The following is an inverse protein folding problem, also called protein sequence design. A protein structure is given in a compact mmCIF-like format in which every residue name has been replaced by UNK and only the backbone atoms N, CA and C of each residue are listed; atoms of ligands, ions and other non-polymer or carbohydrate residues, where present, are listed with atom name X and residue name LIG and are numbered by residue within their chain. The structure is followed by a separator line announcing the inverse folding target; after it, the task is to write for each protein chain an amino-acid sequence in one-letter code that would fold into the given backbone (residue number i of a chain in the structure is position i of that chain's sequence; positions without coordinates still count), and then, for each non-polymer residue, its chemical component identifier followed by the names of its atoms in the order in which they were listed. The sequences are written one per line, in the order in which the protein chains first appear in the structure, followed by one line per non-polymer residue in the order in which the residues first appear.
data_IF_769289396467
#
_entry.id   IF_769289396467
#
_cell.length_a   1.000
_cell.length_b   1.000
_cell.length_c   1.000
_cell.angle_alpha   90.00
_cell.angle_beta   90.00
_cell.angle_gamma   90.00
#
_symmetry.space_group_name_H-M   'P 1'
#
loop_
_entity.id
_entity.type
_entity.pdbx_description
1 polymer ?
#
# COMPACT_ATOMS: atom_id res chain seq x y z
N UNK A 1 -14.66 -21.68 9.52
CA UNK A 1 -13.77 -20.13 9.48
C UNK A 1 -12.62 -20.04 9.96
N UNK A 2 -11.66 -19.72 9.75
CA UNK A 2 -10.60 -19.48 10.41
C UNK A 2 -10.72 -18.24 11.03
N UNK A 3 -10.16 -18.06 12.34
CA UNK A 3 -9.70 -16.91 12.89
C UNK A 3 -8.79 -15.71 12.54
N UNK A 4 -9.53 -14.58 11.99
CA UNK A 4 -8.33 -13.63 11.55
C UNK A 4 -7.54 -13.24 12.13
N UNK A 5 -6.17 -13.10 11.18
CA UNK A 5 -5.27 -12.97 12.62
C UNK A 5 -4.64 -11.41 12.63
N UNK A 6 -5.23 -10.40 11.97
CA UNK A 6 -5.74 -8.80 12.40
C UNK A 6 -6.97 -8.82 12.40
N UNK A 7 -7.80 -8.06 13.66
CA UNK A 7 -9.02 -8.00 13.70
C UNK A 7 -9.07 -6.62 14.62
N UNK A 8 -9.65 -5.54 13.82
CA UNK A 8 -9.96 -4.23 14.41
C UNK A 8 -11.37 -3.88 13.99
N UNK A 9 -11.74 -3.06 15.63
CA UNK A 9 -12.81 -3.07 15.92
C UNK A 9 -12.96 -1.10 16.17
N UNK A 10 -13.47 -0.54 15.77
CA UNK A 10 -13.61 0.76 15.78
C UNK A 10 -12.50 1.88 16.57
N UNK A 11 -11.48 1.51 15.95
CA UNK A 11 -9.73 1.78 16.25
C UNK A 11 -9.46 3.28 15.93
N UNK A 12 -9.32 4.11 16.96
CA UNK A 12 -9.14 5.81 17.13
C UNK A 12 -8.02 5.83 17.73
N UNK A 13 -6.95 6.66 16.96
CA UNK A 13 -6.29 7.80 17.68
C UNK A 13 -6.08 9.21 17.74
N UNK A 14 -6.03 9.67 18.58
CA UNK A 14 -6.05 11.07 18.65
C UNK A 14 -4.83 11.65 19.61
N UNK A 15 -4.41 12.71 18.59
CA UNK A 15 -3.38 13.81 19.56
C UNK A 15 -3.98 14.94 19.66
N UNK A 16 -4.35 15.53 21.05
CA UNK A 16 -5.11 16.65 21.37
C UNK A 16 -5.99 16.67 20.41
N UNK A 17 -6.77 17.71 19.65
CA UNK A 17 -7.45 17.58 18.95
C UNK A 17 -7.68 17.34 17.28
N UNK A 18 -6.44 16.61 16.73
CA UNK A 18 -6.00 16.15 15.45
C UNK A 18 -6.23 14.54 16.00
N UNK A 19 -7.47 13.76 15.28
CA UNK A 19 -7.63 12.79 15.04
C UNK A 19 -6.94 11.82 13.44
N UNK A 20 -6.19 11.26 14.49
CA UNK A 20 -5.00 10.80 12.98
C UNK A 20 -5.41 9.25 12.86
N UNK A 21 -6.39 8.72 13.24
CA UNK A 21 -7.15 7.37 13.04
C UNK A 21 -8.78 7.91 13.90
N UNK A 22 -9.58 7.43 12.54
CA UNK A 22 -10.89 7.47 12.84
C UNK A 22 -11.78 6.38 12.92
N UNK A 23 -12.30 5.79 13.80
CA UNK A 23 -13.37 4.53 14.24
C UNK A 23 -12.75 3.76 13.05
N UNK A 24 -11.73 3.14 12.89
CA UNK A 24 -11.45 2.17 11.68
C UNK A 24 -11.70 0.48 12.64
N UNK A 25 -12.52 0.10 10.96
CA UNK A 25 -12.86 -1.09 11.32
C UNK A 25 -12.13 -2.22 10.11
N UNK A 26 -11.76 -3.06 10.29
CA UNK A 26 -11.22 -4.25 9.32
C UNK A 26 -10.51 -5.39 9.95
N UNK A 27 -10.32 -6.29 9.36
CA UNK A 27 -10.07 -7.89 9.29
C UNK A 27 -8.62 -8.04 8.67
N UNK A 28 -8.20 -8.85 8.76
CA UNK A 28 -6.88 -9.78 7.93
C UNK A 28 -6.75 -11.32 7.89
N UNK A 29 -7.17 -11.91 6.73
CA UNK A 29 -7.15 -13.24 6.85
C UNK A 29 -5.53 -14.33 6.99
N UNK A 30 -5.00 -14.87 7.51
CA UNK A 30 -3.75 -15.81 7.36
C UNK A 30 -3.79 -15.62 6.10
N UNK A 31 -1.87 -15.25 5.23
CA UNK A 31 -1.51 -15.58 4.46
C UNK A 31 -2.15 -14.88 3.16
N UNK A 32 -3.22 -13.85 3.70
CA UNK A 32 -3.41 -12.80 2.86
C UNK A 32 -2.41 -11.21 3.24
N UNK A 33 -2.15 -11.02 1.64
CA UNK A 33 -1.40 -9.76 1.18
C UNK A 33 -2.20 -8.23 1.10
N UNK A 34 -2.27 -7.76 2.27
CA UNK A 34 -3.09 -6.28 2.03
C UNK A 34 -2.52 -5.06 2.43
N UNK A 35 -2.94 -4.18 1.32
CA UNK A 35 -2.42 -2.87 0.86
C UNK A 35 -3.26 -2.06 1.85
N UNK A 36 -2.49 -1.03 2.37
CA UNK A 36 -3.08 0.34 2.89
C UNK A 36 -2.71 0.95 2.15
N UNK A 37 -3.83 1.58 1.06
CA UNK A 37 -3.35 2.83 0.20
C UNK A 37 -3.61 4.12 0.94
N UNK A 38 -2.98 5.53 0.56
CA UNK A 38 -3.63 6.10 1.13
C UNK A 38 -2.22 7.49 0.71
N UNK A 39 -2.64 8.94 0.80
CA UNK A 39 -1.82 10.08 1.05
C UNK A 39 -0.92 9.79 2.51
N UNK A 40 0.26 10.37 2.21
CA UNK A 40 0.73 11.21 3.48
C UNK A 40 -0.02 11.55 4.51
N UNK A 41 0.06 11.36 5.51
CA UNK A 41 -0.91 11.32 6.96
C UNK A 41 -2.24 11.09 7.02
N UNK A 42 -2.23 10.54 5.91
CA UNK A 42 -3.75 9.67 6.15
C UNK A 42 -3.85 8.73 7.16
N UNK A 43 -3.18 8.63 8.14
CA UNK A 43 -2.80 7.74 9.30
C UNK A 43 -2.95 6.19 9.00
N UNK A 44 -2.08 5.74 7.95
CA UNK A 44 -1.21 4.71 8.10
C UNK A 44 -0.04 3.61 9.34
N UNK A 45 1.06 4.76 8.64
CA UNK A 45 1.90 4.16 9.85
C UNK A 45 1.22 4.42 11.51
N UNK A 46 -0.08 5.23 11.62
CA UNK A 46 -0.29 5.11 13.18
C UNK A 46 -0.57 3.85 13.51
N UNK A 47 -2.03 3.49 12.18
CA UNK A 47 -2.40 2.28 12.26
C UNK A 47 -1.65 1.12 12.67
N UNK A 48 -0.65 0.95 11.98
CA UNK A 48 0.58 -0.15 12.09
C UNK A 48 0.88 -0.09 13.40
N UNK A 49 1.78 1.26 14.03
CA UNK A 49 1.84 1.27 15.25
C UNK A 49 1.01 0.84 16.56
N UNK A 50 -0.09 0.78 16.42
CA UNK A 50 -1.37 0.66 16.92
C UNK A 50 -1.38 -0.87 17.05
N UNK A 51 -1.10 -1.67 16.07
CA UNK A 51 -0.94 -2.83 15.43
C UNK A 51 -0.01 -3.84 16.19
N UNK A 52 1.08 -2.82 16.28
CA UNK A 52 2.41 -3.50 17.01
C UNK A 52 2.20 -2.78 18.59
N UNK A 53 1.27 -2.39 19.03
CA UNK A 53 1.29 -2.06 20.60
C UNK A 53 2.47 -1.01 20.60
N UNK A 54 2.62 -0.37 19.52
CA UNK A 54 3.69 0.61 20.26
C UNK A 54 2.98 2.11 20.01
N UNK A 55 2.25 2.61 20.11
CA UNK A 55 0.97 3.27 20.64
C UNK A 55 -0.55 2.87 20.81
N UNK A 56 -0.88 3.54 21.92
CA UNK A 56 -1.95 3.26 22.16
C UNK A 56 -3.17 3.91 21.84
N UNK A 57 -4.47 3.03 21.38
CA UNK A 57 -5.40 3.44 20.87
C UNK A 57 -5.83 4.38 21.38
N UNK A 58 -6.14 5.45 21.00
CA UNK A 58 -7.40 6.39 22.54
C UNK A 58 -8.63 5.54 22.47
N UNK A 59 -8.77 5.11 21.32
CA UNK A 59 -10.72 4.20 21.75
C UNK A 59 -10.20 2.90 20.86
N UNK A 60 -11.56 2.01 21.09
CA UNK A 60 -11.37 0.46 20.20
C UNK A 60 -10.43 -0.01 20.61
N UNK A 61 -10.06 -1.12 19.98
CA UNK A 61 -9.66 -2.55 20.01
C UNK A 61 -8.83 -2.97 18.93
N UNK A 62 -7.71 -3.61 18.86
CA UNK A 62 -7.00 -4.84 17.79
C UNK A 62 -6.97 -5.95 18.51
N UNK A 63 -7.11 -6.68 18.00
CA UNK A 63 -6.41 -8.67 18.32
C UNK A 63 -5.44 -8.35 16.95
N UNK A 64 -3.98 -9.01 16.99
CA UNK A 64 -3.38 -9.36 16.50
C UNK A 64 -2.49 -11.10 16.59
N UNK A 65 -2.65 -11.32 15.87
CA UNK A 65 -1.88 -13.02 16.29
C UNK A 65 -2.73 -13.85 17.22
N UNK A 66 -3.96 -13.20 17.56
CA UNK A 66 -4.62 -13.77 19.15
C UNK A 66 -4.66 -12.84 19.97
N UNK A 67 -3.73 -11.92 19.71
CA UNK A 67 -3.51 -11.39 21.38
C UNK A 67 -3.68 -9.83 21.35
N UNK A 68 -4.69 -9.31 22.22
CA UNK A 68 -5.12 -7.56 22.60
C UNK A 68 -3.27 -7.04 22.21
N UNK A 69 -3.65 -6.36 20.73
CA UNK A 69 -2.96 -5.45 20.76
C UNK A 69 -1.53 -4.61 21.81
N UNK A 70 -2.56 -3.93 22.80
CA UNK A 70 -1.83 -3.45 23.27
C UNK A 70 -1.33 -3.75 24.55
N UNK A 71 -1.99 -4.53 25.00
CA UNK A 71 -1.94 -5.19 26.55
C UNK A 71 -1.17 -6.48 26.51
N UNK A 72 -0.82 -6.98 25.30
CA UNK A 72 -0.16 -7.93 25.46
C UNK A 72 1.18 -7.51 23.57
N UNK A 73 1.13 -6.52 23.63
CA UNK A 73 2.29 -5.91 22.83
C UNK A 73 3.71 -6.63 22.71
N UNK A 74 4.14 -7.06 23.57
CA UNK A 74 5.11 -8.23 23.59
C UNK A 74 5.17 -9.40 22.84
N UNK A 75 4.28 -9.82 23.02
CA UNK A 75 3.75 -11.16 22.63
C UNK A 75 3.10 -10.81 20.94
N UNK A 76 2.82 -9.70 20.58
CA UNK A 76 2.11 -9.27 19.22
C UNK A 76 3.80 -9.34 18.77
N UNK A 77 5.07 -8.53 19.24
CA UNK A 77 6.48 -8.02 19.15
C UNK A 77 6.94 -9.23 18.77
N UNK A 78 7.29 -10.07 19.32
CA UNK A 78 8.04 -11.27 19.34
C UNK A 78 7.59 -12.20 17.88
N UNK A 79 6.17 -12.06 17.71
CA UNK A 79 5.99 -13.32 16.05
C UNK A 79 5.44 -12.36 15.37
N UNK A 80 5.61 -10.70 14.95
CA UNK A 80 5.35 -9.99 13.83
C UNK A 80 6.43 -9.53 13.52
N UNK A 81 7.12 -9.49 12.38
CA UNK A 81 7.89 -8.93 11.73
C UNK A 81 7.53 -7.09 11.67
N UNK A 82 8.10 -6.17 11.96
CA UNK A 82 8.60 -4.90 11.30
C UNK A 82 9.01 -3.80 10.74
N UNK A 83 8.93 -3.44 9.39
CA UNK A 83 9.80 -2.82 8.38
C UNK A 83 9.59 -1.63 8.53
N UNK A 84 10.42 -0.50 9.33
CA UNK A 84 9.65 1.05 8.95
C UNK A 84 10.02 1.60 8.27
N UNK A 85 9.15 2.75 7.38
CA UNK A 85 9.83 3.76 6.28
C UNK A 85 10.95 4.45 6.60
N UNK A 86 11.54 4.73 8.15
CA UNK A 86 13.51 4.74 7.65
C UNK A 86 13.91 3.47 8.78
N UNK A 87 14.23 3.06 7.88
CA UNK A 87 15.04 1.47 8.45
C UNK A 87 16.16 1.52 9.48
N UNK A 88 15.63 0.93 10.38
CA UNK A 88 16.62 0.92 11.43
C UNK A 88 17.61 -0.08 11.52
N UNK A 89 18.52 0.71 10.33
CA UNK A 89 19.92 -0.40 10.16
C UNK A 89 21.27 0.62 10.06
N UNK A 90 21.91 -0.36 11.17
CA UNK A 90 23.58 0.47 11.42
C UNK A 90 24.63 0.60 10.18
N UNK A 91 24.71 1.67 9.78
CA UNK A 91 25.38 2.59 8.52
C UNK A 91 26.72 1.79 8.64
N UNK A 92 27.53 1.46 9.69
CA UNK A 92 28.39 1.58 9.86
C UNK A 92 28.90 0.02 10.34
N UNK A 93 28.02 -0.84 10.29
CA UNK A 93 28.16 -2.46 10.34
C UNK A 93 27.43 -3.06 8.81
N UNK A 94 28.34 -3.93 8.44
CA UNK A 94 28.16 -4.99 7.90
C UNK A 94 26.88 -5.39 7.42
N UNK A 95 26.74 -5.87 6.07
CA UNK A 95 24.93 -6.80 6.24
C UNK A 95 24.98 -8.00 6.85
N UNK A 96 26.10 -8.33 7.09
CA UNK A 96 25.62 -9.75 8.23
C UNK A 96 25.92 -9.11 9.94
N UNK A 97 26.88 -8.42 9.75
CA UNK A 97 26.68 -8.05 11.40
C UNK A 97 25.15 -6.95 12.02
N UNK A 98 24.56 -6.41 10.68
CA UNK A 98 23.54 -6.47 11.47
C UNK A 98 22.27 -7.23 11.44
N UNK A 99 22.49 -7.94 10.56
CA UNK A 99 21.29 -9.37 10.64
C UNK A 99 21.56 -10.43 12.10
N UNK A 100 22.99 -10.32 12.77
CA UNK A 100 23.62 -11.22 13.26
C UNK A 100 23.06 -10.10 14.75
N UNK A 101 23.41 -8.68 14.43
CA UNK A 101 22.68 -7.84 15.40
C UNK A 101 21.02 -8.34 16.06
N UNK A 102 20.37 -8.14 14.98
CA UNK A 102 19.05 -7.92 14.81
C UNK A 102 18.61 -9.70 15.48
N UNK A 103 19.00 -10.38 14.98
CA UNK A 103 19.17 -11.90 15.23
C UNK A 103 19.45 -12.02 16.80
N UNK A 104 20.36 -11.52 17.29
CA UNK A 104 20.44 -11.51 18.31
C UNK A 104 19.30 -10.47 19.62
N UNK A 105 18.78 -10.26 19.29
CA UNK A 105 17.63 -9.42 19.90
C UNK A 105 16.44 -10.24 19.78
N UNK A 106 16.16 -11.79 19.02
CA UNK A 106 15.85 -11.98 18.94
C UNK A 106 15.75 -13.63 19.88
N UNK A 107 17.21 -13.86 20.09
CA UNK A 107 17.82 -14.73 20.40
C UNK A 107 18.57 -15.58 19.59
N UNK A 108 18.42 -15.41 18.78
CA UNK A 108 18.64 -16.08 17.24
C UNK A 108 20.22 -16.27 17.22
N UNK A 109 21.09 -17.06 17.34
CA UNK A 109 22.70 -17.39 17.90
C UNK A 109 23.16 -18.08 16.51
N UNK A 110 22.18 -18.93 15.84
CA UNK A 110 22.42 -19.55 14.50
C UNK A 110 22.72 -19.32 13.62
N UNK A 111 24.63 -19.42 13.07
CA UNK A 111 24.51 -18.66 11.87
C UNK A 111 24.11 -19.09 10.38
N UNK A 112 23.81 -20.47 10.69
CA UNK A 112 23.20 -21.36 9.47
C UNK A 112 22.16 -20.19 9.20
N UNK A 113 21.40 -20.20 10.33
CA UNK A 113 19.69 -19.29 10.38
C UNK A 113 20.16 -18.13 9.53
N UNK A 114 21.03 -17.13 10.12
CA UNK A 114 21.39 -15.77 9.49
C UNK A 114 21.60 -16.08 7.96
N UNK A 115 22.52 -16.80 7.67
CA UNK A 115 23.06 -17.09 6.53
C UNK A 115 21.65 -17.19 5.93
N UNK A 116 20.46 -18.39 6.15
CA UNK A 116 18.95 -18.56 5.45
C UNK A 116 18.09 -17.28 4.76
N UNK A 117 18.12 -16.44 5.72
CA UNK A 117 17.51 -14.92 5.64
C UNK A 117 18.85 -13.63 4.68
N UNK A 118 20.11 -13.71 4.43
CA UNK A 118 20.69 -13.63 3.85
C UNK A 118 20.18 -13.90 2.28
N UNK A 119 19.85 -15.20 2.28
CA UNK A 119 19.81 -16.13 0.76
C UNK A 119 18.31 -15.33 0.64
N UNK A 120 17.36 -15.75 1.63
CA UNK A 120 15.82 -15.35 0.92
C UNK A 120 16.11 -14.16 0.75
N UNK A 121 16.70 -12.74 1.12
CA UNK A 121 16.49 -11.71 0.54
C UNK A 121 17.26 -11.33 -0.67
N UNK A 122 18.09 -12.21 -1.03
CA UNK A 122 18.85 -12.06 -2.40
C UNK A 122 20.50 -11.52 -1.47
N UNK A 123 20.72 -11.29 -0.66
CA UNK A 123 21.66 -10.70 0.15
C UNK A 123 22.88 -11.67 0.16
N UNK A 124 23.14 -12.89 -0.69
CA UNK A 124 24.11 -13.41 -0.64
C UNK A 124 25.28 -12.78 -1.31
N UNK A 125 26.99 -12.89 -0.73
CA UNK A 125 27.50 -12.20 -1.37
C UNK A 125 27.81 -10.95 -1.08
N UNK A 126 26.84 -9.88 0.10
CA UNK A 126 27.21 -9.03 0.25
C UNK A 126 27.50 -9.14 1.94
N UNK A 127 28.09 -9.74 2.01
CA UNK A 127 28.08 -10.28 3.70
C UNK A 127 28.89 -9.22 4.53
N UNK A 128 29.96 -9.14 3.66
CA UNK A 128 30.91 -8.10 4.73
C UNK A 128 31.05 -6.57 4.44
N UNK A 129 29.86 -6.53 3.12
CA UNK A 129 29.65 -4.84 2.49
C UNK A 129 29.20 -4.01 3.38
N UNK A 130 29.37 -3.01 3.86
CA UNK A 130 29.25 -1.89 5.29
C UNK A 130 27.90 -1.23 4.74
N UNK A 131 26.87 -1.32 5.27
CA UNK A 131 25.44 -1.06 4.89
C UNK A 131 25.63 0.47 4.27
N UNK A 132 26.25 1.66 4.99
CA UNK A 132 26.24 2.75 4.10
C UNK A 132 26.56 2.64 2.45
N UNK A 133 27.31 1.48 2.48
CA UNK A 133 28.12 1.88 0.71
C UNK A 133 26.94 0.89 -0.10
N UNK A 134 25.48 0.61 0.78
CA UNK A 134 24.53 -0.11 -0.06
C UNK A 134 23.87 0.88 -0.95
N UNK A 135 22.73 0.12 -2.07
CA UNK A 135 22.30 1.16 -2.90
C UNK A 135 20.83 1.43 -2.17
N UNK A 136 19.85 2.08 -2.51
CA UNK A 136 18.56 1.82 -1.72
C UNK A 136 17.82 1.03 -1.48
N UNK A 137 17.77 -0.11 -2.94
CA UNK A 137 16.99 -1.57 -2.98
C UNK A 137 18.22 -2.43 -2.44
N UNK A 138 19.26 -2.47 -2.04
CA UNK A 138 20.12 -3.02 -1.10
C UNK A 138 19.78 -3.28 0.23
N UNK A 139 19.65 -1.69 0.76
CA UNK A 139 19.53 -1.30 1.54
C UNK A 139 17.32 -1.84 2.57
N UNK A 140 17.15 -1.54 1.71
CA UNK A 140 15.45 -2.00 1.31
C UNK A 140 15.28 -3.75 1.66
N UNK A 141 16.42 -4.45 0.95
CA UNK A 141 16.33 -5.95 1.16
C UNK A 141 16.54 -6.21 2.76
N UNK A 142 17.91 -5.30 2.98
CA UNK A 142 18.80 -6.12 4.45
C UNK A 142 17.43 -5.66 5.19
N UNK A 143 16.79 -4.24 5.52
CA UNK A 143 15.57 -3.58 6.45
C UNK A 143 14.45 -4.86 6.30
N UNK A 144 14.07 -5.57 5.43
CA UNK A 144 13.43 -6.49 4.96
C UNK A 144 14.13 -8.09 5.64
N UNK A 145 14.94 -8.23 5.16
CA UNK A 145 15.44 -9.16 5.88
C UNK A 145 15.95 -9.10 7.80
N UNK A 146 16.13 -8.08 8.20
CA UNK A 146 15.81 -7.89 9.62
C UNK A 146 14.28 -8.24 10.40
N UNK A 147 13.31 -7.63 9.29
CA UNK A 147 12.08 -7.99 10.08
C UNK A 147 11.62 -9.77 9.69
N UNK A 148 12.36 -10.69 8.94
CA UNK A 148 12.00 -11.54 8.79
C UNK A 148 12.93 -12.72 9.70
N UNK A 149 14.14 -12.13 10.17
CA UNK A 149 15.16 -12.70 11.04
C UNK A 149 14.38 -13.92 11.93
N UNK A 150 13.67 -13.56 12.80
CA UNK A 150 12.41 -14.46 13.68
C UNK A 150 11.69 -15.06 12.94
N UNK A 151 11.78 -15.28 11.69
CA UNK A 151 10.49 -16.05 10.74
C UNK A 151 9.16 -15.91 11.51
N UNK A 152 9.05 -14.43 11.25
CA UNK A 152 7.63 -14.11 11.68
C UNK A 152 6.16 -14.95 10.59
N UNK A 153 5.13 -15.03 11.25
CA UNK A 153 4.13 -15.13 10.50
C UNK A 153 3.11 -14.08 9.89
N UNK A 154 3.23 -12.83 10.31
CA UNK A 154 3.09 -11.41 9.80
C UNK A 154 3.94 -10.40 9.83
N UNK A 155 3.51 -9.99 8.58
CA UNK A 155 4.77 -8.81 8.60
C UNK A 155 3.86 -7.55 8.52
N UNK A 156 4.68 -6.78 8.82
CA UNK A 156 4.29 -5.10 8.63
C UNK A 156 5.39 -4.44 7.78
N UNK A 157 4.58 -3.54 6.49
CA UNK A 157 5.54 -3.17 5.99
C UNK A 157 5.14 -1.57 5.73
N UNK A 158 6.03 -0.62 6.06
CA UNK A 158 5.55 1.11 6.17
C UNK A 158 6.13 1.52 5.06
N UNK A 159 5.42 1.83 3.88
CA UNK A 159 6.14 2.72 2.91
C UNK A 159 7.31 1.57 2.66
N UNK A 160 7.52 0.45 2.27
CA UNK A 160 8.91 -0.33 1.92
C UNK A 160 9.40 0.05 0.80
N UNK A 161 9.28 0.81 -0.13
CA UNK A 161 9.62 0.64 -1.54
C UNK A 161 9.46 2.33 -2.12
N UNK A 162 9.60 3.14 -0.55
CA UNK A 162 9.28 4.82 -1.02
C UNK A 162 10.86 4.73 -1.38
N UNK A 163 11.64 5.56 -2.50
CA UNK A 163 12.40 6.53 -3.09
C UNK A 163 13.37 5.40 -3.59
N UNK A 164 12.88 4.34 -4.27
CA UNK A 164 13.58 3.04 -4.36
C UNK A 164 13.25 3.16 -6.22
N UNK A 165 13.94 2.40 -7.46
CA UNK A 165 13.50 2.36 -8.83
C UNK A 165 13.03 1.92 -8.98
N UNK A 166 12.10 2.14 -10.14
CA UNK A 166 11.31 0.81 -10.58
C UNK A 166 11.63 -0.90 -10.42
N UNK A 167 12.65 -1.18 -10.75
CA UNK A 167 12.84 -2.18 -11.18
C UNK A 167 13.69 -2.86 -9.96
N UNK A 168 14.30 -2.06 -8.88
CA UNK A 168 14.44 -2.54 -7.86
C UNK A 168 12.84 -2.62 -6.35
N UNK A 169 11.83 -2.01 -6.79
CA UNK A 169 10.83 -2.17 -6.24
C UNK A 169 9.73 -2.99 -7.22
N UNK A 170 9.64 -3.10 -8.28
CA UNK A 170 9.43 -4.80 -9.33
C UNK A 170 9.70 -6.18 -8.00
N UNK A 171 11.59 -5.99 -8.14
CA UNK A 171 11.94 -7.37 -7.34
C UNK A 171 11.51 -6.91 -6.12
N UNK A 172 11.30 -6.18 -5.03
CA UNK A 172 11.10 -6.86 -3.83
C UNK A 172 9.37 -6.96 -3.93
N UNK A 173 8.45 -7.13 -4.90
CA UNK A 173 7.26 -7.09 -4.70
C UNK A 173 7.38 -8.73 -5.20
N UNK A 174 7.90 -9.33 -6.09
CA UNK A 174 8.20 -10.87 -6.11
C UNK A 174 8.75 -11.29 -4.65
N UNK A 175 9.46 -11.06 -3.78
CA UNK A 175 9.82 -11.34 -2.76
C UNK A 175 8.87 -11.48 -1.64
N UNK A 176 7.85 -10.21 -1.68
CA UNK A 176 6.82 -10.58 -1.10
C UNK A 176 5.31 -11.51 -1.51
N UNK A 177 5.69 -11.78 -2.98
CA UNK A 177 4.65 -13.09 -3.09
C UNK A 177 5.14 -14.18 -2.74
N UNK A 178 6.88 -14.30 -2.84
CA UNK A 178 7.73 -15.26 -2.66
C UNK A 178 7.45 -15.70 -0.39
N UNK A 179 7.18 -14.80 -0.17
CA UNK A 179 7.10 -14.74 1.18
C UNK A 179 5.31 -15.19 1.60
N UNK A 180 4.36 -14.76 0.89
CA UNK A 180 3.02 -14.63 0.70
C UNK A 180 2.98 -16.68 0.69
N UNK A 181 3.52 -17.04 -0.49
CA UNK A 181 3.32 -18.34 -0.77
C UNK A 181 3.86 -19.29 0.23
N UNK A 182 4.55 -18.37 1.00
CA UNK A 182 5.36 -19.59 2.31
C UNK A 182 4.49 -19.05 3.48
N UNK A 183 3.45 -18.56 3.46
CA UNK A 183 2.32 -18.70 4.40
C UNK A 183 2.29 -17.42 5.43
N UNK A 184 3.45 -16.16 4.93
CA UNK A 184 3.23 -15.08 5.85
C UNK A 184 2.13 -14.47 5.41
N UNK A 185 1.68 -13.85 6.12
CA UNK A 185 0.71 -12.76 5.86
C UNK A 185 1.40 -11.06 6.40
N UNK A 186 1.01 -10.38 5.02
CA UNK A 186 1.72 -8.97 5.04
C UNK A 186 0.38 -8.44 4.70
N UNK A 187 1.12 -7.14 5.67
CA UNK A 187 0.11 -5.94 5.95
C UNK A 187 1.17 -4.57 5.18
N UNK A 188 1.28 -4.41 4.12
CA UNK A 188 1.58 -3.26 3.37
C UNK A 188 1.10 -1.84 3.06
N UNK A 189 1.84 -0.83 3.87
CA UNK A 189 1.22 0.69 3.37
C UNK A 189 2.56 0.99 2.55
N UNK A 190 1.15 1.85 1.31
CA UNK A 190 1.73 2.65 0.37
C UNK A 190 0.91 3.79 -0.21
N UNK A 191 2.01 4.82 -1.09
CA UNK A 191 0.80 5.76 -1.74
C UNK A 191 0.94 5.77 -2.97
N UNK A 192 1.52 4.79 -3.19
CA UNK A 192 1.56 4.27 -4.87
C UNK A 192 0.67 3.20 -5.22
N UNK A 193 -0.48 3.84 -5.99
CA UNK A 193 -1.76 3.00 -6.65
C UNK A 193 -0.94 1.85 -7.93
N UNK A 194 0.12 1.81 -8.47
CA UNK A 194 0.64 0.61 -9.03
C UNK A 194 0.86 -0.59 -8.08
N UNK A 195 1.36 -0.21 -6.60
CA UNK A 195 1.80 -1.23 -5.55
C UNK A 195 0.24 -1.78 -4.78
N UNK A 196 -0.77 -0.86 -4.87
CA UNK A 196 -2.18 -1.65 -4.68
C UNK A 196 -2.69 -2.72 -5.42
N UNK A 197 -2.76 -2.34 -6.58
CA UNK A 197 -2.50 -3.40 -7.43
C UNK A 197 -2.16 -4.92 -7.32
N UNK A 198 -0.84 -5.02 -6.60
CA UNK A 198 -0.38 -6.68 -6.16
C UNK A 198 -1.00 -6.74 -4.87
N UNK A 199 -2.30 -6.12 -4.45
CA UNK A 199 -2.18 -6.68 -3.41
C UNK A 199 -4.02 -7.44 -3.74
N UNK A 200 -3.76 -8.70 -2.69
CA UNK A 200 -5.30 -9.15 -2.67
C UNK A 200 -6.66 -8.39 -1.97
N UNK A 201 -6.30 -7.68 -1.06
CA UNK A 201 -7.62 -6.86 -0.75
C UNK A 201 -6.42 -5.25 -0.47
N UNK A 202 -7.49 -4.40 -1.04
CA UNK A 202 -6.66 -3.07 -0.48
C UNK A 202 -8.01 -2.34 0.39
N UNK A 203 -7.42 -1.59 1.55
CA UNK A 203 -7.89 -0.82 2.31
C UNK A 203 -7.50 0.93 1.65
N UNK A 204 -8.38 1.84 1.78
CA UNK A 204 -8.45 3.12 1.07
C UNK A 204 -8.37 3.76 2.07
N UNK A 205 -7.34 4.20 2.60
CA UNK A 205 -7.58 5.62 3.69
C UNK A 205 -7.28 6.99 3.36
N UNK A 206 -8.40 8.01 4.08
CA UNK A 206 -8.07 9.60 3.85
C UNK A 206 -8.18 10.28 5.14
N UNK A 207 -7.74 10.98 5.33
CA UNK A 207 -8.18 12.19 6.84
C UNK A 207 -8.47 11.00 7.92
N UNK A 208 -8.06 9.91 8.07
CA UNK A 208 -7.43 9.07 9.42
C UNK A 208 -8.23 7.98 8.93
N UNK A 209 -9.69 7.62 8.05
CA UNK A 209 -10.26 7.24 7.59
C UNK A 209 -10.57 6.01 7.21
N UNK A 210 -11.03 4.98 7.10
CA UNK A 210 -11.10 3.87 6.07
C UNK A 210 -12.37 3.64 5.27
N UNK A 211 -12.31 4.47 3.79
CA UNK A 211 -12.74 4.86 3.06
C UNK A 211 -13.88 3.28 2.54
N UNK A 212 -12.96 2.64 1.97
CA UNK A 212 -13.18 1.18 1.40
C UNK A 212 -12.07 0.30 2.09
N UNK A 213 -12.99 -0.82 1.78
CA UNK A 213 -11.94 -2.45 1.52
C UNK A 213 -12.22 -3.23 1.20
N UNK A 214 -11.68 -3.63 0.05
CA UNK A 214 -11.92 -5.14 -0.95
C UNK A 214 -10.48 -5.56 -1.87
N UNK A 215 -11.04 -6.44 -2.55
CA UNK A 215 -9.71 -6.55 -3.63
C UNK A 215 -10.18 -5.38 -4.65
N UNK A 216 -8.94 -5.18 -5.68
CA UNK A 216 -8.61 -3.69 -6.53
C UNK A 216 -9.81 -4.39 -7.63
N UNK A 217 -10.03 -5.40 -7.84
CA UNK A 217 -11.10 -5.12 -9.10
C UNK A 217 -12.62 -5.19 -8.36
N UNK A 218 -12.70 -5.03 -7.80
CA UNK A 218 -14.21 -5.17 -6.86
C UNK A 218 -14.28 -3.61 -6.21
N UNK A 219 -13.35 -3.29 -5.71
CA UNK A 219 -13.32 -1.31 -5.30
C UNK A 219 -13.75 -0.84 -6.73
N UNK A 220 -12.89 -1.38 -8.02
CA UNK A 220 -12.90 -0.71 -9.14
C UNK A 220 -14.55 -0.49 -9.51
N UNK A 221 -14.87 -1.80 -9.98
CA UNK A 221 -16.37 -2.24 -10.03
C UNK A 221 -17.65 -2.01 -9.66
N UNK A 222 -17.44 -1.87 -8.00
CA UNK A 222 -18.24 -1.01 -7.18
C UNK A 222 -18.42 0.63 -7.06
N UNK A 223 -17.14 1.17 -6.84
CA UNK A 223 -16.77 2.23 -7.04
C UNK A 223 -17.44 3.37 -7.82
N UNK A 224 -16.72 2.73 -8.90
CA UNK A 224 -17.02 3.44 -10.22
C UNK A 224 -18.04 2.78 -11.24
N UNK A 225 -18.99 4.02 -10.94
CA UNK A 225 -20.67 3.31 -11.29
C UNK A 225 -20.76 3.80 -12.95
N UNK A 226 -19.71 3.81 -13.98
CA UNK A 226 -20.03 4.57 -14.68
C UNK A 226 -18.95 4.20 -16.01
N UNK A 227 -19.01 4.72 -17.04
CA UNK A 227 -18.27 3.81 -18.42
C UNK A 227 -16.88 5.56 -18.05
N UNK A 228 -15.78 4.55 -18.62
CA UNK A 228 -14.45 5.22 -18.28
C UNK A 228 -13.95 5.51 -19.86
N UNK A 229 -13.85 7.27 -19.97
CA UNK A 229 -13.36 7.00 -21.80
C UNK A 229 -11.72 8.29 -21.27
N UNK A 230 -10.76 7.41 -22.14
CA UNK A 230 -9.50 8.07 -22.58
C UNK A 230 -10.01 8.94 -24.04
N UNK A 231 -9.72 10.32 -23.73
CA UNK A 231 -10.55 10.97 -25.06
C UNK A 231 -9.17 12.04 -25.72
N UNK A 232 -8.33 11.83 -27.06
CA UNK A 232 -7.20 12.54 -26.81
C UNK A 232 -7.85 13.80 -27.67
N UNK A 233 -7.63 14.91 -27.19
CA UNK A 233 -8.17 15.86 -28.02
C UNK A 233 -7.09 17.19 -27.86
N UNK A 234 -7.37 18.06 -28.84
CA UNK A 234 -6.13 19.37 -29.15
C UNK A 234 -7.11 20.31 -29.20
N UNK A 235 -6.80 21.38 -28.49
CA UNK A 235 -5.96 21.72 -26.72
C UNK A 235 -6.78 20.78 -26.28
N UNK A 236 -5.67 20.13 -25.37
CA UNK A 236 -6.42 19.64 -24.03
C UNK A 236 -7.04 20.16 -23.22
N UNK A 237 -6.87 21.84 -23.10
CA UNK A 237 -7.30 22.48 -22.02
C UNK A 237 -9.06 23.08 -22.64
N UNK A 238 -8.73 23.24 -23.61
CA UNK A 238 -10.21 23.58 -24.60
C UNK A 238 -11.59 21.94 -24.14
N UNK A 239 -10.77 20.90 -24.30
CA UNK A 239 -11.62 19.55 -23.92
C UNK A 239 -12.01 19.56 -22.35
N UNK A 240 -11.02 19.76 -21.44
CA UNK A 240 -11.42 20.42 -20.18
C UNK A 240 -12.43 21.31 -19.37
N UNK A 241 -12.34 21.61 -20.77
CA UNK A 241 -13.30 22.86 -20.08
C UNK A 241 -14.76 22.72 -20.66
N UNK A 242 -15.19 21.59 -21.60
CA UNK A 242 -15.95 21.69 -22.19
C UNK A 242 -16.88 19.91 -21.85
N UNK A 243 -16.20 19.18 -21.37
CA UNK A 243 -16.79 17.42 -21.34
C UNK A 243 -17.38 18.00 -19.78
N UNK A 244 -16.76 18.83 -18.57
CA UNK A 244 -17.66 18.71 -17.56
C UNK A 244 -19.28 19.28 -17.94
N UNK A 245 -19.40 19.98 -19.22
CA UNK A 245 -20.80 20.20 -19.30
C UNK A 245 -21.75 19.80 -20.04
N UNK A 246 -21.10 17.95 -20.23
CA UNK A 246 -21.70 17.41 -21.17
C UNK A 246 -22.32 16.21 -20.13
N UNK A 247 -23.81 16.64 -20.51
CA UNK A 247 -25.01 15.71 -19.72
C UNK A 247 -24.54 14.68 -19.36
N UNK A 248 -24.88 13.74 -18.58
CA UNK A 248 -23.82 12.44 -17.79
C UNK A 248 -22.62 12.17 -18.03
N UNK A 249 -21.49 13.02 -17.94
CA UNK A 249 -20.79 13.25 -17.56
C UNK A 249 -19.94 13.66 -15.94
N UNK A 250 -19.27 12.49 -15.48
CA UNK A 250 -19.46 12.60 -13.98
C UNK A 250 -18.23 13.22 -13.53
N UNK A 251 -17.03 13.12 -14.23
CA UNK A 251 -15.61 13.63 -14.04
C UNK A 251 -15.02 13.64 -15.02
N UNK A 252 -14.30 14.57 -15.45
CA UNK A 252 -13.09 14.62 -16.44
C UNK A 252 -11.61 15.07 -15.34
N UNK A 253 -10.89 14.40 -16.23
CA UNK A 253 -9.37 15.06 -15.55
C UNK A 253 -8.50 14.33 -16.27
N UNK A 254 -6.71 15.14 -16.34
CA UNK A 254 -6.28 15.46 -17.67
C UNK A 254 -5.05 14.31 -17.11
N UNK A 255 -4.77 13.17 -17.83
CA UNK A 255 -4.12 11.87 -17.50
C UNK A 255 -2.68 12.25 -18.89
N UNK A 256 -1.27 12.55 -18.54
CA UNK A 256 -0.60 12.32 -19.70
C UNK A 256 -0.94 13.36 -21.16
N UNK A 257 -1.16 12.75 -22.14
CA UNK A 257 -1.69 13.85 -23.36
C UNK A 257 -3.30 13.81 -23.53
N UNK A 258 -3.79 12.69 -22.89
CA UNK A 258 -5.15 12.76 -22.83
C UNK A 258 -6.13 13.44 -22.05
N UNK A 259 -7.15 13.50 -21.90
CA UNK A 259 -8.46 13.58 -21.10
C UNK A 259 -9.39 12.00 -20.44
N UNK A 260 -9.14 11.54 -18.84
CA UNK A 260 -9.77 10.79 -18.28
C UNK A 260 -10.83 11.45 -17.74
N UNK A 261 -12.35 10.26 -19.18
CA UNK A 261 -13.53 11.19 -18.32
C UNK A 261 -14.12 10.08 -18.27
N UNK A 262 -14.72 10.00 -16.99
CA UNK A 262 -16.32 9.39 -16.49
C UNK A 262 -17.46 9.52 -16.24
N UNK A 263 -18.06 8.55 -17.30
CA UNK A 263 -19.42 9.39 -17.51
C UNK A 263 -20.40 7.79 -17.30
N UNK A 264 -22.02 8.08 -17.03
CA UNK A 264 -22.59 7.47 -16.86
C UNK A 264 -22.68 6.34 -17.54
N UNK A 265 -23.24 4.85 -17.24
CA UNK A 265 -23.34 3.75 -17.68
C UNK A 265 -23.83 3.61 -19.19
N UNK A 266 -23.27 3.77 -20.28
CA UNK A 266 -24.54 3.43 -21.45
C UNK A 266 -24.18 4.78 -22.67
N UNK A 267 -23.19 5.81 -21.69
CA UNK A 267 -22.76 7.04 -22.74
C UNK A 267 -22.01 6.30 -23.79
N UNK A 268 -22.39 7.03 -24.86
CA UNK A 268 -21.94 7.14 -26.25
C UNK A 268 -20.68 7.39 -26.33
N UNK A 269 -19.89 7.01 -27.00
CA UNK A 269 -18.63 7.90 -27.59
C UNK A 269 -18.93 8.91 -28.43
N UNK A 270 -19.91 8.51 -29.27
CA UNK A 270 -20.36 10.00 -30.26
C UNK A 270 -20.95 11.05 -29.52
N UNK A 271 -21.72 10.95 -28.58
CA UNK A 271 -21.82 11.99 -27.38
C UNK A 271 -20.51 13.39 -26.96
N UNK A 272 -19.83 12.76 -26.86
CA UNK A 272 -18.43 13.43 -26.46
C UNK A 272 -18.06 14.01 -27.65
N UNK A 273 -17.71 13.09 -28.77
CA UNK A 273 -17.61 13.48 -30.14
C UNK A 273 -18.34 14.60 -30.81
N UNK A 274 -19.72 14.59 -30.19
CA UNK A 274 -20.11 15.50 -30.74
C UNK A 274 -19.77 17.05 -29.79
N UNK A 275 -20.00 17.42 -28.55
CA UNK A 275 -19.78 18.27 -27.52
C UNK A 275 -18.71 18.69 -28.03
N UNK A 276 -17.53 18.09 -28.39
CA UNK A 276 -16.33 18.88 -27.97
C UNK A 276 -16.54 19.64 -29.87
N UNK A 277 -16.45 18.77 -30.79
CA UNK A 277 -16.94 19.01 -32.12
C UNK A 277 -17.66 20.42 -32.17
N UNK A 278 -18.98 20.77 -31.33
CA UNK A 278 -19.69 21.72 -31.07
C UNK A 278 -18.75 23.22 -30.88
N UNK A 279 -17.65 22.82 -30.28
CA UNK A 279 -17.17 24.07 -29.36
C UNK A 279 -16.15 23.99 -29.71
N UNK A 280 -15.45 23.46 -31.07
CA UNK A 280 -14.67 23.25 -32.15
C UNK A 280 -12.85 23.22 -31.72
N UNK A 281 -13.16 21.85 -30.54
CA UNK A 281 -12.42 21.17 -30.13
C UNK A 281 -11.59 19.97 -31.37
N UNK A 282 -10.48 19.71 -31.41
CA UNK A 282 -10.11 18.75 -32.52
C UNK A 282 -9.66 17.88 -31.60
N UNK A 283 -10.80 16.03 -31.57
CA UNK A 283 -10.59 14.97 -31.24
C UNK A 283 -9.58 14.46 -32.27
N UNK A 284 -8.49 13.76 -32.01
CA UNK A 284 -7.80 12.55 -32.42
C UNK A 284 -8.77 11.29 -32.07
N UNK A 285 -9.07 11.12 -31.13
CA UNK A 285 -9.73 9.34 -30.68
C UNK A 285 -10.20 9.86 -29.62
N UNK A 286 -11.48 8.93 -28.80
CA UNK A 286 -12.25 8.57 -27.82
C UNK A 286 -12.03 7.08 -27.91
N UNK A 287 -11.50 6.19 -26.87
CA UNK A 287 -11.41 5.27 -26.40
C UNK A 287 -12.32 4.91 -25.14
N UNK A 288 -12.41 3.47 -25.17
CA UNK A 288 -12.97 2.90 -23.46
C UNK A 288 -11.58 2.18 -22.71
N UNK A 289 -11.65 2.97 -22.00
CA UNK A 289 -10.82 2.45 -20.39
C UNK A 289 -11.44 1.94 -19.66
N UNK A 290 -9.90 1.36 -19.14
CA UNK A 290 -10.38 0.37 -18.19
C UNK A 290 -10.68 1.33 -16.37
N UNK A 291 -11.42 1.43 -15.38
CA UNK A 291 -11.17 2.11 -14.57
C UNK A 291 -9.93 1.47 -13.67
N UNK A 292 -9.22 2.55 -13.13
CA UNK A 292 -8.34 2.46 -12.39
C UNK A 292 -8.18 2.40 -10.69
N UNK A 293 -7.42 2.00 -9.74
CA UNK A 293 -7.34 2.29 -8.56
C UNK A 293 -7.84 3.91 -8.12
N UNK A 294 -6.49 4.56 -9.11
CA UNK A 294 -7.04 5.95 -9.17
C UNK A 294 -8.49 6.83 -9.32
N UNK A 295 -9.03 6.01 -10.21
CA UNK A 295 -10.33 6.67 -10.14
C UNK A 295 -11.50 6.43 -9.00
N UNK A 296 -11.15 5.22 -8.52
CA UNK A 296 -11.80 4.79 -6.94
C UNK A 296 -10.85 5.91 -6.44
N UNK A 297 -9.77 6.49 -6.09
CA UNK A 297 -9.53 6.92 -4.80
C UNK A 297 -10.06 8.47 -4.91
N UNK A 298 -9.99 9.00 -6.05
CA UNK A 298 -10.33 10.24 -6.32
C UNK A 298 -11.89 10.26 -6.47
N UNK A 299 -12.51 9.22 -6.39
CA UNK A 299 -14.00 8.96 -6.51
C UNK A 299 -14.52 9.17 -4.78
N UNK A 300 -14.11 8.32 -4.16
CA UNK A 300 -14.01 8.08 -2.41
C UNK A 300 -13.52 9.78 -1.86
N UNK A 301 -12.69 10.47 -2.81
CA UNK A 301 -12.26 11.81 -2.12
C UNK A 301 -12.62 13.30 -1.86
N UNK A 302 -14.51 12.90 -2.13
CA UNK A 302 -15.57 14.36 -2.83
C UNK A 302 -16.18 14.22 -0.98
#
# INVERSE_FOLDING_TARGET
MTEPIIQVENLTRRFGDFVAVDHINFDVEQGEVVGYLGPNGSGKTTTIRMLLGLLEPSDGKATVLGFDAFKQSEQVRERAGYMSQKFAIYDDLTVLENLTFYGGVYGIRDKTHIKRTLNLVGLTGHDDTLTRSLSAGWRQRLALGIALVHEPKLLFLDEPTSGVDPTARRAFWDLIYELAERGVTILVTTHYMDEAEYCERVGIMRDGKLLAMDTPSKLKETIISGDVWEVFAEPLQDGLAVLPEVDGVLRVGLTGDHLRTITERGKKKEDLLKALQEKDVRVRDVLIGEPTLEDVFISLAR
#
